data_IF_300695293383
#
_entry.id   IF_300695293383
#
_cell.length_a   1.000
_cell.length_b   1.000
_cell.length_c   1.000
_cell.angle_alpha   90.00
_cell.angle_beta   90.00
_cell.angle_gamma   90.00
#
_symmetry.space_group_name_H-M   'P 1'
#
loop_
_entity.id
_entity.type
_entity.pdbx_description
1 polymer ?
#
# COMPACT_ATOMS: atom_id res chain seq x y z
N UNK A 1 -18.68 -7.57 15.18
CA UNK A 1 -19.47 -7.38 13.62
C UNK A 1 -19.18 -8.67 12.73
N UNK A 2 -20.19 -8.88 12.24
CA UNK A 2 -20.41 -10.13 11.14
C UNK A 2 -20.32 -8.74 9.74
N UNK A 3 -19.42 -8.83 8.72
CA UNK A 3 -19.32 -7.78 8.14
C UNK A 3 -19.03 -9.51 6.69
N UNK A 4 -20.50 -9.90 6.25
CA UNK A 4 -20.41 -11.42 5.15
C UNK A 4 -20.44 -10.33 4.08
N UNK A 5 -21.15 -9.05 3.42
CA UNK A 5 -20.65 -8.37 2.56
C UNK A 5 -19.58 -7.16 2.59
N UNK A 6 -19.04 -6.98 1.47
CA UNK A 6 -18.75 -5.18 1.64
C UNK A 6 -18.96 -4.51 2.40
N UNK A 7 -18.88 -3.74 2.90
CA UNK A 7 -19.73 -2.63 3.54
C UNK A 7 -18.49 -0.90 3.12
N UNK A 8 -19.17 0.06 2.80
CA UNK A 8 -18.84 0.92 2.49
C UNK A 8 -19.11 2.09 3.78
N UNK A 9 -17.83 3.01 4.27
CA UNK A 9 -17.79 3.49 5.00
C UNK A 9 -17.40 4.98 5.14
N UNK A 10 -17.09 5.84 6.16
CA UNK A 10 -16.85 6.80 5.90
C UNK A 10 -15.95 6.69 7.40
N UNK A 11 -14.52 7.30 7.07
CA UNK A 11 -13.58 7.02 8.24
C UNK A 11 -12.61 7.88 8.55
N UNK A 12 -11.57 8.29 9.43
CA UNK A 12 -10.79 9.42 9.33
C UNK A 12 -9.70 8.27 9.88
N UNK A 13 -8.25 8.57 8.65
CA UNK A 13 -6.91 7.89 8.90
C UNK A 13 -6.49 8.16 10.10
N UNK A 14 -5.74 7.49 11.04
CA UNK A 14 -5.24 7.63 12.54
C UNK A 14 -3.91 7.82 11.98
N UNK A 15 -3.50 6.14 11.21
CA UNK A 15 -2.07 6.26 11.49
C UNK A 15 -1.83 4.80 10.23
N UNK A 16 -0.73 4.74 9.74
CA UNK A 16 0.05 3.66 8.97
C UNK A 16 1.36 2.83 9.90
N UNK A 17 1.36 2.13 9.24
CA UNK A 17 2.73 1.23 9.65
C UNK A 17 3.61 2.01 8.85
N UNK A 18 4.89 1.83 9.46
CA UNK A 18 5.90 2.71 8.99
C UNK A 18 6.88 1.82 8.12
N UNK A 19 7.47 0.83 8.65
CA UNK A 19 8.18 -0.12 8.78
C UNK A 19 7.98 -1.83 7.69
N UNK A 20 7.02 -2.21 7.76
CA UNK A 20 6.55 -2.85 6.64
C UNK A 20 4.97 -2.61 5.46
N UNK A 21 5.77 -1.15 4.68
CA UNK A 21 4.54 -1.01 4.15
C UNK A 21 4.34 -1.51 2.51
N UNK A 22 5.27 -2.51 2.50
CA UNK A 22 5.30 -3.01 0.51
C UNK A 22 5.79 -4.61 0.93
N UNK A 23 5.29 -5.48 0.01
CA UNK A 23 5.84 -6.96 -0.22
C UNK A 23 6.65 -7.03 -1.90
N UNK A 24 7.35 -7.95 -2.16
CA UNK A 24 7.88 -8.19 -3.26
C UNK A 24 6.66 -9.91 -3.42
N UNK A 25 6.74 -9.34 -4.84
CA UNK A 25 5.86 -10.18 -5.53
C UNK A 25 6.85 -10.65 -6.82
N UNK A 26 6.32 -11.63 -7.96
CA UNK A 26 7.05 -11.66 -9.27
C UNK A 26 6.52 -10.43 -10.34
N UNK A 27 7.03 -10.24 -11.10
CA UNK A 27 5.99 -9.54 -12.12
C UNK A 27 5.47 -9.84 -13.05
N UNK A 28 5.46 -10.85 -13.66
CA UNK A 28 4.56 -12.06 -14.05
C UNK A 28 3.37 -12.76 -13.89
N UNK A 29 3.79 -13.29 -12.89
CA UNK A 29 2.61 -14.16 -11.97
C UNK A 29 1.80 -13.56 -11.10
N UNK A 30 2.58 -12.69 -9.97
CA UNK A 30 1.95 -11.86 -8.75
C UNK A 30 2.27 -12.68 -7.65
N UNK A 31 2.83 -13.88 -7.71
CA UNK A 31 3.16 -14.56 -6.52
C UNK A 31 4.12 -13.98 -5.43
N UNK A 32 3.99 -14.00 -4.33
CA UNK A 32 4.70 -13.70 -3.21
C UNK A 32 6.27 -14.02 -3.59
N UNK A 33 7.03 -13.11 -3.42
CA UNK A 33 8.66 -13.82 -3.09
C UNK A 33 9.35 -13.58 -1.89
N UNK A 34 10.01 -14.42 -0.99
CA UNK A 34 10.91 -13.75 0.08
C UNK A 34 11.34 -12.25 -0.10
N UNK A 35 11.55 -11.87 1.35
CA UNK A 35 12.03 -10.59 0.82
C UNK A 35 13.31 -10.49 0.54
N UNK A 36 14.17 -11.36 0.43
CA UNK A 36 15.93 -11.74 -0.23
C UNK A 36 15.89 -11.21 -1.59
N UNK A 37 16.35 -10.27 -1.74
CA UNK A 37 16.45 -9.57 -3.35
C UNK A 37 16.82 -10.48 -4.44
N UNK A 38 17.58 -11.40 -4.17
CA UNK A 38 17.99 -12.59 -5.45
C UNK A 38 17.54 -13.79 -5.48
N UNK A 39 16.01 -14.06 -4.23
CA UNK A 39 15.36 -14.63 -4.77
C UNK A 39 14.43 -15.04 -5.77
N UNK A 40 13.91 -15.85 -6.69
CA UNK A 40 13.61 -15.88 -7.85
C UNK A 40 11.99 -16.38 -7.95
N UNK A 41 11.18 -16.33 -8.72
CA UNK A 41 9.94 -16.98 -8.56
C UNK A 41 9.87 -18.73 -8.86
N UNK A 42 10.34 -19.37 -7.88
CA UNK A 42 10.12 -20.66 -8.60
C UNK A 42 8.75 -21.28 -9.89
N UNK A 43 8.20 -20.94 -9.75
CA UNK A 43 6.63 -20.96 -11.04
C UNK A 43 7.29 -20.85 -12.12
N UNK A 44 7.61 -19.42 -12.17
CA UNK A 44 8.04 -18.96 -13.67
C UNK A 44 9.43 -19.24 -14.25
N UNK A 45 10.39 -19.43 -13.04
CA UNK A 45 11.97 -20.64 -13.37
C UNK A 45 11.61 -21.55 -13.77
N UNK A 46 10.71 -22.40 -13.49
CA UNK A 46 10.55 -23.51 -13.89
C UNK A 46 10.25 -23.94 -15.28
N UNK A 47 9.20 -22.88 -15.86
CA UNK A 47 8.65 -22.56 -17.50
C UNK A 47 9.66 -22.10 -17.96
N UNK A 48 10.75 -21.58 -18.13
CA UNK A 48 11.50 -21.02 -18.65
C UNK A 48 12.67 -21.70 -19.83
N UNK A 49 12.21 -22.85 -20.05
CA UNK A 49 13.30 -23.61 -21.14
C UNK A 49 14.10 -23.16 -22.11
N UNK A 50 14.06 -21.82 -22.43
CA UNK A 50 14.47 -20.86 -23.10
C UNK A 50 14.74 -19.19 -22.35
N UNK A 51 16.37 -19.34 -22.21
CA UNK A 51 17.22 -18.44 -21.53
C UNK A 51 16.78 -17.63 -20.14
N UNK A 52 18.02 -17.84 -19.67
CA UNK A 52 18.19 -17.68 -18.18
C UNK A 52 18.34 -16.07 -17.66
N UNK A 53 17.04 -15.93 -17.82
CA UNK A 53 16.03 -14.06 -17.65
C UNK A 53 15.61 -14.51 -16.22
N UNK A 54 15.98 -14.22 -15.07
CA UNK A 54 15.63 -13.97 -13.87
C UNK A 54 14.44 -13.45 -14.15
N UNK A 55 13.13 -13.47 -13.60
CA UNK A 55 11.63 -13.28 -13.44
C UNK A 55 11.92 -11.61 -12.77
N UNK A 56 11.97 -10.47 -13.09
CA UNK A 56 12.07 -9.00 -12.46
C UNK A 56 11.13 -9.29 -11.18
N UNK A 57 11.05 -8.77 -10.04
CA UNK A 57 10.14 -8.82 -8.73
C UNK A 57 9.50 -6.96 -9.05
N UNK A 58 8.75 -6.78 -8.80
CA UNK A 58 7.95 -5.60 -8.40
C UNK A 58 7.09 -5.95 -6.96
N UNK A 59 7.02 -4.41 -6.10
CA UNK A 59 6.95 -4.19 -5.08
C UNK A 59 5.37 -3.82 -5.38
N UNK A 60 4.62 -3.98 -4.20
CA UNK A 60 2.76 -4.42 -4.25
C UNK A 60 2.79 -3.65 -2.49
N UNK A 61 1.95 -2.49 -2.38
CA UNK A 61 1.57 -2.22 -1.39
C UNK A 61 0.98 -2.54 -0.42
N UNK A 62 1.33 -3.41 1.03
CA UNK A 62 0.26 -3.71 2.08
C UNK A 62 0.54 -2.84 3.18
N UNK A 63 -0.61 -2.03 3.48
CA UNK A 63 -0.40 -0.71 4.89
C UNK A 63 -1.27 -1.31 5.74
N UNK A 64 -1.04 -1.42 6.63
CA UNK A 64 -1.63 -1.81 8.02
C UNK A 64 -1.99 0.16 8.16
N UNK A 65 -3.08 0.12 8.47
CA UNK A 65 -3.90 1.23 8.89
C UNK A 65 -4.75 1.64 10.07
N UNK A 66 -4.58 2.59 11.04
CA UNK A 66 -5.52 2.86 11.73
C UNK A 66 -6.42 3.68 11.37
N UNK A 67 -7.93 3.36 11.77
CA UNK A 67 -8.89 4.41 11.06
C UNK A 67 -10.11 4.31 12.52
N UNK A 68 -10.59 5.31 12.40
CA UNK A 68 -11.69 5.54 13.13
C UNK A 68 -12.99 6.01 12.53
N UNK A 69 -13.78 5.20 12.62
CA UNK A 69 -15.35 5.79 12.30
C UNK A 69 -15.97 6.92 13.34
N UNK A 70 -17.27 7.02 13.26
CA UNK A 70 -18.35 7.49 13.93
C UNK A 70 -18.31 6.68 15.44
N UNK A 71 -17.94 5.60 14.87
CA UNK A 71 -18.41 4.51 16.79
C UNK A 71 -17.30 3.95 16.72
N UNK A 72 -16.18 3.94 16.26
CA UNK A 72 -14.65 3.24 17.41
C UNK A 72 -13.57 3.56 16.67
N UNK A 73 -12.47 3.22 16.60
CA UNK A 73 -11.19 2.86 16.15
C UNK A 73 -10.85 1.22 15.66
N UNK A 74 -10.32 1.78 14.57
CA UNK A 74 -10.13 -0.11 13.98
C UNK A 74 -9.06 -0.34 13.35
N UNK A 75 -8.33 -1.66 13.08
CA UNK A 75 -7.00 -1.33 12.23
C UNK A 75 -7.15 -2.27 10.82
N UNK A 76 -7.24 -1.94 9.82
CA UNK A 76 -7.31 -1.86 8.41
C UNK A 76 -5.96 -2.57 7.44
N UNK A 77 -5.73 -3.05 6.17
CA UNK A 77 -5.11 -3.41 5.62
C UNK A 77 -5.56 -2.85 4.35
N UNK A 78 -4.71 -2.04 3.96
CA UNK A 78 -4.65 -1.42 2.72
C UNK A 78 -4.05 -1.76 1.20
N UNK A 79 -4.57 -2.99 0.41
CA UNK A 79 -3.31 -3.40 -0.48
C UNK A 79 -3.20 -2.12 -1.92
N UNK A 80 -2.18 -2.74 -2.20
CA UNK A 80 -1.77 -1.82 -3.85
C UNK A 80 -2.40 -1.16 -4.65
N UNK A 81 -3.68 -1.15 -4.99
CA UNK A 81 -4.74 -0.64 -5.48
C UNK A 81 -5.26 0.13 -4.70
N UNK A 82 -5.71 0.49 -3.64
CA UNK A 82 -6.05 1.56 -2.52
C UNK A 82 -5.19 2.21 -2.25
N UNK A 83 -4.10 1.72 -1.71
CA UNK A 83 -3.26 2.47 -1.42
C UNK A 83 -2.24 3.45 -2.15
N UNK A 84 -2.59 2.87 -3.33
CA UNK A 84 -1.83 3.70 -4.48
C UNK A 84 -2.65 5.48 -4.88
N UNK A 85 -3.94 4.98 -4.23
CA UNK A 85 -4.77 6.37 -4.09
C UNK A 85 -4.42 7.18 -3.51
N UNK A 86 -3.84 6.95 -1.89
CA UNK A 86 -3.37 7.78 -1.30
C UNK A 86 -2.01 8.15 -1.04
N UNK A 87 -1.23 7.06 -1.54
CA UNK A 87 0.57 7.76 -2.09
C UNK A 87 0.46 8.33 -3.30
N UNK A 88 -0.65 7.74 -4.22
CA UNK A 88 -0.29 8.43 -5.87
C UNK A 88 1.20 8.35 -6.61
N UNK A 89 1.45 7.22 -6.19
CA UNK A 89 2.99 6.53 -6.74
C UNK A 89 2.61 5.01 -6.39
N UNK A 90 3.60 4.52 -7.45
CA UNK A 90 3.64 2.51 -7.04
C UNK A 90 4.56 2.57 -5.90
N UNK A 91 4.79 1.18 -5.37
CA UNK A 91 5.30 0.45 -4.34
C UNK A 91 6.35 0.57 -4.17
N UNK A 92 7.24 0.20 -5.64
CA UNK A 92 8.08 0.93 -6.35
C UNK A 92 9.18 2.14 -5.40
N UNK A 93 8.53 2.89 -6.40
CA UNK A 93 8.58 4.30 -6.61
C UNK A 93 8.53 5.21 -4.92
N UNK A 94 7.62 4.37 -4.10
CA UNK A 94 7.61 5.06 -3.00
C UNK A 94 8.83 4.17 -1.82
N UNK A 95 9.58 2.89 -2.30
CA UNK A 95 10.03 2.44 -1.29
C UNK A 95 11.66 2.69 -2.05
N UNK A 96 11.73 2.94 -3.38
CA UNK A 96 13.14 3.87 -3.62
C UNK A 96 13.49 5.31 -3.19
N UNK A 97 11.90 6.15 -3.20
CA UNK A 97 12.30 7.30 -2.60
C UNK A 97 12.10 7.31 -1.20
N UNK A 98 11.93 6.42 -0.19
CA UNK A 98 12.16 6.37 1.17
C UNK A 98 13.43 5.98 1.66
N UNK A 99 14.56 4.85 0.58
CA UNK A 99 15.61 5.18 0.83
C UNK A 99 16.46 6.14 0.76
N UNK A 100 16.53 7.08 -0.03
CA UNK A 100 16.66 8.23 -0.68
C UNK A 100 16.78 9.16 0.66
N UNK A 101 15.81 9.57 1.12
CA UNK A 101 15.00 9.92 1.84
C UNK A 101 14.49 9.26 3.33
N UNK A 102 15.77 9.15 4.03
CA UNK A 102 15.24 8.93 5.43
C UNK A 102 14.31 9.84 5.98
N UNK A 103 12.74 9.16 6.95
CA UNK A 103 12.06 9.06 7.43
C UNK A 103 10.60 9.65 6.76
N UNK A 104 10.82 9.33 5.04
CA UNK A 104 9.93 9.40 4.21
C UNK A 104 8.25 8.49 4.80
N UNK A 105 8.71 7.40 5.19
CA UNK A 105 7.37 6.60 5.58
C UNK A 105 6.50 7.51 6.88
N UNK A 106 7.37 7.91 8.06
CA UNK A 106 6.62 8.73 9.22
C UNK A 106 6.23 9.89 8.64
N UNK A 107 6.98 10.80 7.39
CA UNK A 107 5.96 11.93 6.37
C UNK A 107 5.47 11.91 6.27
N UNK A 108 5.06 10.48 5.34
CA UNK A 108 3.70 10.19 4.43
C UNK A 108 2.84 9.81 6.00
N UNK A 109 2.91 9.02 6.93
CA UNK A 109 2.23 8.62 7.71
C UNK A 109 1.70 10.42 8.39
N UNK A 110 2.11 11.38 8.72
CA UNK A 110 1.57 13.02 9.27
C UNK A 110 1.15 13.31 7.80
N UNK A 111 1.03 13.47 6.49
CA UNK A 111 0.38 14.33 5.34
C UNK A 111 -0.75 13.26 5.57
N UNK A 112 -0.77 11.75 5.54
CA UNK A 112 -2.46 11.49 5.40
C UNK A 112 -3.19 10.95 6.71
N UNK A 113 -2.42 11.53 8.14
CA UNK A 113 -3.16 11.99 9.46
C UNK A 113 -4.24 12.46 9.48
N UNK A 114 -5.40 12.15 9.44
CA UNK A 114 -6.74 12.78 10.18
C UNK A 114 -7.46 13.61 8.84
N UNK A 115 -6.82 12.64 7.44
CA UNK A 115 -7.60 12.42 6.41
C UNK A 115 -8.47 11.80 6.28
N UNK A 116 -9.77 12.53 5.86
CA UNK A 116 -11.55 11.71 5.79
C UNK A 116 -11.39 10.55 4.49
N UNK A 117 -11.70 9.66 4.39
CA UNK A 117 -11.70 9.03 3.49
C UNK A 117 -12.86 7.81 3.74
N UNK A 118 -13.29 7.51 2.15
CA UNK A 118 -14.49 6.75 2.49
C UNK A 118 -14.42 5.53 1.54
N UNK A 119 -14.40 4.25 2.61
CA UNK A 119 -13.58 2.88 2.11
C UNK A 119 -14.36 2.15 2.45
N UNK A 120 -14.22 0.78 1.18
CA UNK A 120 -14.73 -0.40 1.15
C UNK A 120 -14.29 -1.04 1.97
N UNK A 121 -14.33 -1.81 3.05
CA UNK A 121 -14.18 -2.65 3.92
C UNK A 121 -14.63 -4.49 3.13
N UNK A 122 -13.73 -5.30 3.33
CA UNK A 122 -14.14 -6.62 2.93
C UNK A 122 -13.70 -7.53 3.66
N UNK A 123 -14.21 -8.62 4.42
CA UNK A 123 -13.58 -9.82 5.50
C UNK A 123 -12.31 -10.43 4.27
N UNK A 124 -11.47 -10.58 5.04
CA UNK A 124 -10.49 -11.86 4.16
C UNK A 124 -11.10 -13.27 3.97
N UNK A 125 -10.76 -13.76 2.45
CA UNK A 125 -11.29 -14.64 2.40
C UNK A 125 -10.99 -16.03 3.09
N UNK A 126 -9.93 -15.90 3.69
CA UNK A 126 -8.76 -17.13 4.26
C UNK A 126 -9.44 -16.58 5.85
N UNK A 127 -9.86 -17.62 6.43
CA UNK A 127 -10.15 -17.70 8.10
C UNK A 127 -8.92 -17.46 9.00
N UNK A 128 -8.01 -17.10 8.74
CA UNK A 128 -6.25 -16.96 9.21
C UNK A 128 -5.79 -15.39 9.30
N UNK A 129 -6.77 -14.85 8.37
CA UNK A 129 -6.36 -13.47 8.26
C UNK A 129 -7.20 -12.39 9.59
N UNK A 130 -6.27 -11.57 10.30
CA UNK A 130 -7.12 -10.88 11.08
C UNK A 130 -7.89 -9.62 10.78
N UNK A 131 -7.40 -9.11 9.88
CA UNK A 131 -7.63 -7.18 9.58
C UNK A 131 -8.38 -7.42 8.16
N UNK A 132 -9.46 -6.52 8.35
CA UNK A 132 -10.39 -6.38 7.34
C UNK A 132 -9.64 -5.97 5.97
N UNK A 133 -10.10 -5.95 4.70
CA UNK A 133 -9.19 -5.20 3.61
C UNK A 133 -10.03 -4.34 2.69
N UNK A 134 -9.08 -3.21 3.04
CA UNK A 134 -9.74 -1.88 2.20
C UNK A 134 -9.79 -2.65 0.71
N UNK A 135 -10.99 -2.67 0.10
CA UNK A 135 -10.60 -2.68 -1.83
C UNK A 135 -10.98 -1.87 -2.03
N UNK A 136 -11.40 -0.15 -1.98
CA UNK A 136 -11.50 0.39 -2.08
C UNK A 136 -11.35 1.84 -1.21
N UNK A 137 -10.76 2.83 -1.93
CA UNK A 137 -10.54 4.27 -1.12
C UNK A 137 -10.91 5.42 -1.59
N UNK A 138 -11.33 6.47 -1.13
CA UNK A 138 -11.64 7.91 -2.00
C UNK A 138 -11.31 8.93 -0.67
N UNK A 139 -10.37 9.51 -1.06
CA UNK A 139 -10.40 10.85 0.12
C UNK A 139 -11.34 11.89 -0.38
N UNK A 140 -11.90 12.65 0.75
CA UNK A 140 -12.83 13.27 0.77
C UNK A 140 -12.64 14.55 0.71
N UNK A 141 -11.76 15.42 1.31
CA UNK A 141 -11.55 16.61 1.05
C UNK A 141 -10.98 16.84 -0.45
N UNK A 142 -11.41 18.10 -0.53
CA UNK A 142 -11.67 19.01 -1.62
C UNK A 142 -9.92 19.41 -2.19
N UNK A 143 -9.22 19.23 -3.46
CA UNK A 143 -7.99 19.52 -3.47
C UNK A 143 -7.10 18.09 -2.71
N UNK A 144 -7.62 17.16 -2.24
CA UNK A 144 -6.25 16.11 -1.67
C UNK A 144 -5.24 16.13 -2.97
N UNK A 145 -4.20 15.89 -2.20
CA UNK A 145 -2.96 15.40 -2.53
C UNK A 145 -1.96 14.09 -2.47
N UNK A 146 -2.04 13.18 -3.19
CA UNK A 146 -1.01 12.28 -3.06
C UNK A 146 -0.25 12.37 -1.98
N UNK A 147 0.19 11.40 -1.21
CA UNK A 147 1.50 11.77 -0.32
C UNK A 147 2.76 11.82 -1.27
N UNK A 148 2.60 11.07 -1.78
CA UNK A 148 4.25 11.26 -3.01
C UNK A 148 4.71 12.86 -3.26
N UNK A 149 3.18 13.55 -3.87
CA UNK A 149 3.09 14.97 -3.97
C UNK A 149 4.14 15.88 -2.76
N UNK A 150 3.61 15.93 -2.01
CA UNK A 150 4.12 16.88 -0.65
C UNK A 150 5.19 16.35 -0.19
N UNK A 151 5.34 15.31 0.08
CA UNK A 151 6.84 14.25 -0.10
C UNK A 151 8.00 14.73 -0.65
N UNK A 152 7.86 14.66 -2.04
CA UNK A 152 8.85 15.97 -3.30
C UNK A 152 9.04 17.05 -3.45
N UNK A 153 8.02 17.79 -2.53
CA UNK A 153 7.77 19.24 -2.72
C UNK A 153 8.98 19.48 -1.15
N UNK A 154 8.64 18.37 -0.17
CA UNK A 154 8.87 18.48 1.03
C UNK A 154 10.56 18.52 1.01
N UNK A 155 11.08 17.29 0.43
CA UNK A 155 12.68 17.32 -0.05
C UNK A 155 13.14 17.91 -1.48
N UNK A 156 12.35 18.98 -1.71
CA UNK A 156 12.73 19.69 -2.58
C UNK A 156 13.17 18.84 -4.15
N UNK A 157 12.85 17.74 -4.37
CA UNK A 157 12.24 17.22 -5.75
C UNK A 157 11.50 17.40 -6.54
N UNK A 158 12.07 18.52 -7.72
CA UNK A 158 11.36 19.07 -8.73
C UNK A 158 10.28 18.28 -9.18
N UNK A 159 9.00 18.35 -9.27
CA UNK A 159 8.33 18.26 -10.50
C UNK A 159 9.04 18.17 -11.82
N UNK A 160 9.51 17.59 -12.58
CA UNK A 160 9.66 17.66 -13.80
C UNK A 160 8.62 18.18 -14.95
N UNK A 161 9.12 19.43 -14.83
CA UNK A 161 7.57 19.94 -16.18
C UNK A 161 7.72 19.37 -17.90
#
# INVERSE_FOLDING_TARGET
MEIEKPTTMMCTLLAMEQTNFCYRVCSVCERTLPDNPTSLCNFCNLNSSKQSHSSPSKRLFRILMSVASDTRVFTVICFDRAAKVLFGCSADEFFDFAKLHPFTAATANRILEGEMIKVTLSRPKNGNAEHLRVSQVFPLRSGFQPAIQTLKEFYGVRTGS
#
